data_IF_973047505513
#
_entry.id   IF_973047505513
#
_cell.length_a   1.000
_cell.length_b   1.000
_cell.length_c   1.000
_cell.angle_alpha   90.00
_cell.angle_beta   90.00
_cell.angle_gamma   90.00
#
_symmetry.space_group_name_H-M   'P 1'
#
loop_
_entity.id
_entity.type
_entity.pdbx_description
1 polymer ?
#
# COMPACT_ATOMS: atom_id res chain seq x y z
N UNK A 1 -18.44 -13.16 -1.62
CA UNK A 1 -17.35 -12.29 -2.88
C UNK A 1 -17.17 -11.90 -1.80
N UNK A 2 -15.90 -11.67 -1.04
CA UNK A 2 -16.02 -10.72 0.27
C UNK A 2 -15.63 -9.56 -0.13
N UNK A 3 -15.65 -8.50 0.31
CA UNK A 3 -16.05 -7.15 -0.03
C UNK A 3 -14.57 -6.58 0.29
N UNK A 4 -13.94 -6.21 -0.57
CA UNK A 4 -12.85 -5.36 -0.72
C UNK A 4 -12.83 -4.30 0.12
N UNK A 5 -12.43 -4.29 1.81
CA UNK A 5 -12.32 -3.41 2.86
C UNK A 5 -11.22 -2.71 2.50
N UNK A 6 -10.69 -1.37 1.95
CA UNK A 6 -9.79 -0.49 2.29
C UNK A 6 -9.79 0.55 3.37
N UNK A 7 -8.67 0.83 3.80
CA UNK A 7 -8.08 1.61 4.58
C UNK A 7 -8.56 3.46 3.93
N UNK A 8 -8.66 4.44 4.43
CA UNK A 8 -9.26 5.44 3.76
C UNK A 8 -7.72 5.78 2.85
N UNK A 9 -7.04 5.83 3.23
CA UNK A 9 -5.55 5.89 2.37
C UNK A 9 -5.59 5.32 1.50
N UNK A 10 -5.81 3.90 1.44
CA UNK A 10 -5.89 3.05 0.28
C UNK A 10 -7.18 3.23 -0.75
N UNK A 11 -7.99 3.73 -0.05
CA UNK A 11 -9.33 4.08 -0.95
C UNK A 11 -8.45 5.65 -1.57
N UNK A 12 -8.09 6.28 -1.21
CA UNK A 12 -7.60 7.74 -1.54
C UNK A 12 -6.66 7.44 -2.80
N UNK A 13 -5.96 6.06 -2.58
CA UNK A 13 -4.54 5.79 -3.46
C UNK A 13 -5.01 5.21 -4.64
N UNK A 14 -6.36 4.47 -4.60
CA UNK A 14 -6.95 4.14 -5.71
C UNK A 14 -7.78 5.05 -6.40
N UNK A 15 -8.13 5.87 -6.15
CA UNK A 15 -9.02 6.86 -6.95
C UNK A 15 -7.70 8.17 -7.22
N UNK A 16 -6.56 8.17 -6.59
CA UNK A 16 -6.14 8.75 -7.31
C UNK A 16 -5.40 8.20 -8.65
N UNK A 17 -5.06 6.62 -8.51
CA UNK A 17 -4.74 5.91 -9.59
C UNK A 17 -5.52 6.18 -11.07
N UNK A 18 -6.56 5.78 -10.06
CA UNK A 18 -7.80 6.19 -11.53
C UNK A 18 -7.77 7.47 -12.13
N UNK A 19 -7.88 8.28 -11.72
CA UNK A 19 -7.70 10.08 -11.77
C UNK A 19 -6.38 9.96 -13.13
N UNK A 20 -5.07 9.42 -12.44
CA UNK A 20 -3.75 9.41 -13.09
C UNK A 20 -4.16 8.78 -14.41
N UNK A 21 -4.68 7.34 -14.55
CA UNK A 21 -5.06 6.64 -15.71
C UNK A 21 -5.83 7.39 -16.95
N UNK A 22 -6.86 8.19 -16.31
CA UNK A 22 -7.82 9.16 -17.13
C UNK A 22 -7.26 10.07 -17.53
N UNK A 23 -6.48 10.75 -16.75
CA UNK A 23 -5.79 12.16 -16.85
C UNK A 23 -4.55 11.56 -18.34
N UNK A 24 -4.07 10.52 -18.56
CA UNK A 24 -3.21 10.38 -19.39
C UNK A 24 -3.81 9.24 -20.51
N UNK A 25 -5.38 9.36 -20.33
CA UNK A 25 -5.86 8.45 -21.74
C UNK A 25 -5.61 7.61 -21.52
N UNK A 26 -4.69 6.50 -20.67
CA UNK A 26 -4.77 4.80 -20.41
C UNK A 26 -6.37 4.32 -19.97
N UNK A 27 -6.69 3.08 -21.40
CA UNK A 27 -7.84 2.27 -21.05
C UNK A 27 -8.14 2.00 -19.83
N UNK A 28 -6.47 1.59 -19.24
CA UNK A 28 -6.82 0.42 -17.59
C UNK A 28 -5.87 1.30 -16.83
N UNK A 29 -6.37 1.07 -15.67
CA UNK A 29 -5.59 0.95 -14.39
C UNK A 29 -4.63 0.07 -14.36
N UNK A 30 -3.05 0.14 -14.55
CA UNK A 30 -1.94 -0.91 -15.13
C UNK A 30 -1.52 -0.71 -13.09
N UNK A 31 -0.69 -1.72 -13.03
CA UNK A 31 -0.11 -1.38 -11.30
C UNK A 31 0.88 -0.62 -11.44
N UNK A 32 1.61 0.33 -12.20
CA UNK A 32 2.17 1.75 -12.28
C UNK A 32 1.12 2.48 -11.85
N UNK A 33 0.26 2.64 -12.19
CA UNK A 33 -0.72 3.81 -11.52
C UNK A 33 -0.85 3.71 -9.96
N UNK A 34 -0.95 2.50 -9.56
CA UNK A 34 -1.31 2.27 -8.31
C UNK A 34 -0.07 2.68 -7.15
N UNK A 35 1.38 1.77 -8.05
CA UNK A 35 2.54 2.16 -6.98
C UNK A 35 2.53 3.99 -6.81
N UNK A 36 3.22 4.55 -8.40
CA UNK A 36 2.93 6.24 -8.39
C UNK A 36 2.07 6.35 -7.26
N UNK A 37 0.53 6.15 -7.09
CA UNK A 37 -0.45 6.70 -6.52
C UNK A 37 0.26 6.79 -5.36
N UNK A 38 0.45 5.56 -4.33
CA UNK A 38 1.21 5.14 -3.15
C UNK A 38 2.72 5.91 -3.00
N UNK A 39 3.09 6.13 -3.88
CA UNK A 39 4.41 6.97 -3.45
C UNK A 39 4.82 8.51 -3.35
N UNK A 40 3.18 9.16 -4.45
CA UNK A 40 2.78 10.16 -4.17
C UNK A 40 2.11 10.51 -3.18
N UNK A 41 1.57 10.13 -2.25
CA UNK A 41 0.23 10.14 -1.24
C UNK A 41 1.21 10.85 -0.52
N UNK A 42 0.57 12.02 0.31
CA UNK A 42 1.28 12.54 1.51
C UNK A 42 0.79 12.00 2.48
N UNK A 43 2.07 11.93 3.53
CA UNK A 43 1.70 11.73 4.80
C UNK A 43 1.34 9.95 4.15
N UNK A 44 2.19 9.33 2.82
CA UNK A 44 1.88 8.28 2.87
C UNK A 44 3.44 7.28 3.60
N UNK A 45 3.17 5.94 3.75
CA UNK A 45 3.86 5.30 4.29
C UNK A 45 4.81 4.02 3.04
N UNK A 46 4.69 4.47 1.92
CA UNK A 46 5.05 3.75 0.59
C UNK A 46 6.47 3.87 0.43
N UNK A 47 7.34 5.41 0.16
CA UNK A 47 8.45 5.91 0.08
C UNK A 47 9.27 6.00 1.88
N UNK A 48 8.98 5.81 2.84
CA UNK A 48 9.55 5.09 4.11
C UNK A 48 9.78 3.38 4.07
N UNK A 49 8.38 3.19 3.62
CA UNK A 49 9.03 1.16 3.74
C UNK A 49 9.62 0.88 2.66
N UNK A 50 10.26 1.63 1.30
CA UNK A 50 11.19 1.13 0.54
C UNK A 50 12.26 1.83 1.05
N UNK A 51 12.39 2.66 2.16
CA UNK A 51 13.60 3.08 2.39
C UNK A 51 13.92 2.39 4.10
N UNK A 52 13.36 1.84 4.52
CA UNK A 52 13.43 0.69 5.34
C UNK A 52 13.87 -0.85 4.75
N UNK A 53 13.59 -1.00 3.83
CA UNK A 53 14.25 -2.43 2.55
C UNK A 53 14.94 -1.92 2.02
N UNK A 54 15.90 -0.95 1.90
CA UNK A 54 17.28 -0.40 1.68
C UNK A 54 17.10 0.37 -0.02
N UNK A 55 15.95 0.75 -0.06
CA UNK A 55 15.16 1.17 -1.76
C UNK A 55 15.11 2.20 -1.95
N UNK A 56 15.75 3.29 -2.79
CA UNK A 56 15.88 4.73 -2.57
C UNK A 56 14.02 5.18 -3.51
N UNK A 57 13.67 5.44 -2.85
CA UNK A 57 12.23 5.95 -3.43
C UNK A 57 12.10 6.57 -4.75
N UNK A 58 13.33 7.57 -4.81
CA UNK A 58 13.06 8.25 -6.34
C UNK A 58 13.52 7.40 -7.77
N UNK A 59 14.16 6.34 -7.03
CA UNK A 59 14.83 5.35 -8.21
C UNK A 59 13.48 4.56 -8.40
N UNK A 60 12.11 4.28 -7.60
CA UNK A 60 11.48 3.39 -7.99
C UNK A 60 10.12 4.49 -8.72
N UNK A 61 10.27 5.95 -7.85
CA UNK A 61 9.24 6.49 -9.23
C UNK A 61 9.93 6.44 -10.38
N UNK A 62 10.94 7.05 -10.86
CA UNK A 62 11.24 6.80 -12.01
C UNK A 62 11.23 6.07 -12.67
N UNK A 63 11.31 4.65 -12.42
CA UNK A 63 10.99 3.79 -12.80
C UNK A 63 9.92 3.41 -13.24
N UNK A 64 8.74 3.26 -12.42
CA UNK A 64 7.73 3.49 -12.34
C UNK A 64 6.93 4.36 -13.37
N UNK A 65 7.33 5.60 -13.60
CA UNK A 65 6.84 6.62 -14.26
C UNK A 65 7.36 6.35 -15.69
N UNK A 66 8.31 5.67 -16.04
CA UNK A 66 8.81 5.09 -17.59
C UNK A 66 7.94 3.86 -17.79
N UNK A 67 7.31 3.47 -17.04
CA UNK A 67 6.63 2.36 -17.56
C UNK A 67 5.55 2.95 -17.66
N UNK A 68 4.16 4.04 -17.05
CA UNK A 68 3.40 5.13 -16.97
C UNK A 68 3.23 5.39 -18.48
N UNK A 69 4.62 6.23 -19.15
CA UNK A 69 4.92 6.81 -20.50
C UNK A 69 4.79 5.53 -21.60
N UNK A 70 5.40 4.50 -21.68
CA UNK A 70 5.06 3.38 -22.33
C UNK A 70 3.63 2.98 -22.51
N UNK A 71 2.35 3.25 -21.58
CA UNK A 71 1.52 2.64 -22.10
C UNK A 71 0.51 2.97 -23.59
N UNK A 72 -0.04 1.59 -24.14
CA UNK A 72 -1.02 2.88 -25.30
C UNK A 72 -2.04 3.93 -24.41
N UNK A 73 -2.11 4.56 -25.07
CA UNK A 73 -3.11 6.12 -25.42
C UNK A 73 -4.30 5.72 -26.02
N UNK A 74 -5.42 5.91 -25.39
CA UNK A 74 -6.74 6.08 -26.26
C UNK A 74 -7.28 7.54 -26.54
N UNK A 75 -7.28 8.03 -27.78
CA UNK A 75 -8.21 9.07 -28.18
C UNK A 75 -9.67 8.42 -28.07
N UNK A 76 -10.02 9.06 -27.82
CA UNK A 76 -12.07 9.32 -27.91
C UNK A 76 -12.40 8.38 -26.84
N UNK A 77 -11.89 7.70 -26.11
CA UNK A 77 -12.48 6.56 -24.61
C UNK A 77 -12.95 7.46 -23.98
N UNK A 78 -14.62 7.55 -24.22
CA UNK A 78 -15.51 8.18 -23.20
C UNK A 78 -15.93 7.28 -22.21
N UNK A 79 -15.44 6.46 -21.54
CA UNK A 79 -15.40 5.37 -20.67
C UNK A 79 -14.23 6.09 -19.36
N UNK A 80 -14.72 5.73 -18.43
CA UNK A 80 -14.14 5.39 -17.01
C UNK A 80 -13.13 4.06 -17.30
N UNK A 81 -11.44 4.42 -17.21
CA UNK A 81 -10.52 3.52 -16.90
C UNK A 81 -10.89 2.43 -16.09
N UNK A 82 -10.78 1.04 -16.52
CA UNK A 82 -11.01 -0.15 -15.61
C UNK A 82 -9.64 -0.86 -15.12
N UNK A 83 -9.35 -1.35 -14.09
CA UNK A 83 -8.60 -2.29 -13.55
C UNK A 83 -8.32 -2.94 -14.45
N UNK A 84 -6.93 -3.33 -14.79
CA UNK A 84 -6.22 -4.55 -15.42
C UNK A 84 -6.54 -5.52 -15.17
N UNK A 85 -5.84 -7.07 -15.22
CA UNK A 85 -5.93 -8.40 -14.63
C UNK A 85 -4.54 -8.18 -13.33
N UNK A 86 -3.63 -7.68 -13.92
CA UNK A 86 -2.66 -7.18 -12.98
C UNK A 86 -3.03 -6.37 -12.02
N UNK A 87 -3.63 -5.13 -11.87
CA UNK A 87 -3.99 -4.83 -11.14
C UNK A 87 -5.05 -5.39 -10.07
N UNK A 88 -5.95 -6.04 -10.34
CA UNK A 88 -6.78 -6.79 -9.72
C UNK A 88 -6.14 -7.91 -9.09
N UNK A 89 -5.01 -8.49 -9.29
CA UNK A 89 -4.39 -9.42 -8.90
C UNK A 89 -3.61 -9.05 -7.82
N UNK A 90 -3.16 -7.85 -8.09
CA UNK A 90 -2.56 -7.25 -7.15
C UNK A 90 -3.42 -6.87 -5.61
N UNK A 91 -4.78 -6.70 -6.19
CA UNK A 91 -5.26 -6.11 -4.65
C UNK A 91 -5.49 -7.25 -4.17
N UNK A 92 -6.19 -8.71 -4.96
CA UNK A 92 -6.39 -9.90 -4.17
C UNK A 92 -4.94 -9.99 -3.49
N UNK A 93 -4.21 -10.19 -3.81
CA UNK A 93 -3.03 -10.62 -3.02
C UNK A 93 -2.89 -9.79 -1.86
N UNK A 94 -3.39 -8.07 -2.27
CA UNK A 94 -2.92 -7.72 -0.71
C UNK A 94 -4.37 -8.06 0.39
N UNK A 95 -5.27 -8.26 0.01
CA UNK A 95 -6.80 -8.78 0.62
C UNK A 95 -6.26 -10.18 1.56
N UNK A 96 -5.66 -10.99 0.68
CA UNK A 96 -4.98 -12.12 1.46
C UNK A 96 -3.84 -12.05 1.99
N UNK A 97 -3.06 -11.30 2.36
CA UNK A 97 -2.04 -10.51 2.89
C UNK A 97 -2.56 -9.87 4.02
N UNK A 98 -3.90 -9.29 4.00
CA UNK A 98 -4.35 -8.47 5.41
C UNK A 98 -5.13 -9.67 6.06
N UNK A 99 -5.38 -10.65 5.63
CA UNK A 99 -6.12 -11.70 6.28
C UNK A 99 -4.77 -12.21 6.66
N UNK A 100 -3.88 -12.62 6.11
CA UNK A 100 -3.21 -13.53 7.05
C UNK A 100 -2.77 -13.18 7.76
N UNK A 101 -2.98 -11.50 7.93
CA UNK A 101 -2.14 -10.62 9.77
C UNK A 101 -3.24 -10.97 10.33
N UNK A 102 -4.32 -10.82 10.10
CA UNK A 102 -5.50 -10.56 10.89
C UNK A 102 -6.13 -9.12 11.36
N UNK A 103 -6.03 -8.57 9.77
CA UNK A 103 -6.28 -7.19 9.53
C UNK A 103 -7.39 -6.34 9.10
N UNK A 104 -8.42 -6.09 9.69
CA UNK A 104 -9.82 -6.00 9.59
C UNK A 104 -10.36 -5.04 7.97
N UNK A 105 -8.32 -4.81 7.95
CA UNK A 105 -8.65 -3.19 6.17
C UNK A 105 -7.57 -3.56 5.55
N UNK A 106 -7.91 -3.28 4.32
CA UNK A 106 -6.50 -3.30 3.36
C UNK A 106 -6.10 -1.95 3.46
N UNK A 107 -4.62 -1.99 4.15
CA UNK A 107 -3.59 -1.06 4.34
C UNK A 107 -2.71 -0.51 3.21
N UNK A 108 -2.14 0.55 3.04
CA UNK A 108 -0.87 0.95 1.90
C UNK A 108 -0.12 -0.32 1.73
N UNK A 109 0.28 -0.93 3.23
CA UNK A 109 1.54 -1.60 3.23
C UNK A 109 1.01 -2.89 2.44
N UNK A 110 -0.62 -3.52 2.60
CA UNK A 110 -0.87 -5.11 2.22
C UNK A 110 -1.06 -4.53 0.68
N UNK A 111 -1.22 -3.24 0.07
CA UNK A 111 -1.21 -3.03 -1.35
C UNK A 111 -0.07 -2.74 -2.18
N UNK A 112 1.12 -2.27 -1.22
CA UNK A 112 2.54 -2.24 -1.43
C UNK A 112 3.05 -3.86 -1.62
N UNK A 113 2.79 -4.44 -0.90
CA UNK A 113 3.41 -5.93 -0.94
C UNK A 113 2.56 -6.21 -1.72
N UNK A 114 1.39 -6.25 -2.39
CA UNK A 114 0.27 -7.10 -3.15
C UNK A 114 1.13 -6.51 -4.60
N UNK A 115 1.44 -5.64 -5.03
CA UNK A 115 2.69 -4.88 -5.55
C UNK A 115 3.73 -5.07 -6.24
N UNK A 116 4.12 -6.22 -5.06
CA UNK A 116 5.31 -6.74 -5.04
C UNK A 116 5.29 -8.35 -5.67
N UNK A 117 3.66 -9.12 -5.99
CA UNK A 117 3.59 -10.19 -6.20
C UNK A 117 3.05 -10.41 -7.25
N UNK A 118 3.60 -12.11 -8.37
CA UNK A 118 3.13 -12.05 -9.18
C UNK A 118 3.97 -11.42 -10.12
N UNK A 119 4.07 -11.26 -11.59
CA UNK A 119 4.55 -11.11 -12.72
C UNK A 119 4.54 -10.25 -13.50
N UNK A 120 3.57 -8.76 -13.11
CA UNK A 120 3.75 -7.33 -13.59
C UNK A 120 5.49 -7.14 -13.93
N UNK A 121 5.40 -5.64 -14.56
CA UNK A 121 6.22 -5.28 -14.59
C UNK A 121 6.98 -3.98 -13.30
N UNK A 122 5.59 -4.00 -12.36
CA UNK A 122 5.59 -2.97 -11.24
C UNK A 122 6.54 -4.42 -10.01
N UNK A 123 5.82 -5.52 -9.96
CA UNK A 123 6.58 -6.94 -9.72
C UNK A 123 8.02 -6.76 -9.87
N UNK A 124 8.20 -7.36 -10.76
CA UNK A 124 9.53 -7.53 -11.63
C UNK A 124 10.26 -6.01 -10.92
N UNK A 125 9.94 -4.95 -10.89
CA UNK A 125 10.76 -3.60 -10.78
C UNK A 125 10.72 -3.77 -8.93
N UNK A 126 9.87 -3.99 -8.47
CA UNK A 126 9.94 -4.03 -7.07
C UNK A 126 11.40 -4.75 -6.49
N UNK A 127 10.83 -6.36 -7.04
CA UNK A 127 11.71 -7.48 -6.72
C UNK A 127 12.96 -7.21 -7.05
N UNK A 128 13.53 -5.87 -8.52
CA UNK A 128 14.61 -6.21 -8.65
C UNK A 128 15.75 -5.43 -8.15
N UNK A 129 14.98 -4.39 -7.71
CA UNK A 129 15.56 -3.52 -6.31
C UNK A 129 15.30 -4.03 -4.92
N UNK A 130 14.78 -5.03 -5.03
CA UNK A 130 15.11 -5.96 -3.29
C UNK A 130 13.72 -5.73 -2.61
N UNK A 131 12.75 -5.07 -2.94
CA UNK A 131 11.40 -4.68 -2.54
C UNK A 131 10.67 -5.80 -2.52
N UNK A 132 10.43 -7.12 -2.28
CA UNK A 132 9.98 -7.86 -2.44
C UNK A 132 9.32 -8.66 -1.09
N UNK A 133 8.03 -9.39 -1.63
CA UNK A 133 6.85 -9.89 -0.32
C UNK A 133 7.91 -11.51 0.43
N UNK A 134 9.27 -11.24 0.63
CA UNK A 134 9.69 -12.12 1.22
C UNK A 134 9.34 -11.89 2.97
N UNK A 135 9.37 -13.06 4.14
CA UNK A 135 8.94 -12.46 5.33
C UNK A 135 10.49 -11.77 5.73
N UNK A 136 10.45 -10.69 5.77
CA UNK A 136 11.81 -10.44 7.01
C UNK A 136 11.84 -11.02 8.05
N UNK A 137 12.45 -12.58 8.02
CA UNK A 137 12.10 -13.45 9.02
C UNK A 137 13.06 -13.27 9.98
N UNK A 138 12.61 -12.69 11.29
CA UNK A 138 12.66 -11.91 12.57
C UNK A 138 13.98 -12.04 12.81
N UNK A 139 15.28 -11.89 11.91
CA UNK A 139 17.03 -11.87 11.98
C UNK A 139 17.16 -10.89 11.25
N UNK A 140 16.60 -9.95 10.56
CA UNK A 140 17.75 -8.86 9.72
C UNK A 140 17.26 -7.56 10.95
N UNK A 141 18.39 -6.98 11.19
CA UNK A 141 18.81 -5.65 11.97
C UNK A 141 17.79 -4.85 11.58
N UNK A 142 17.57 -4.56 9.83
CA UNK A 142 17.18 -3.50 9.35
C UNK A 142 15.81 -3.35 9.36
N UNK A 143 14.62 -4.13 9.90
CA UNK A 143 12.63 -3.75 9.36
C UNK A 143 12.49 -3.48 11.07
N UNK A 144 13.32 -3.25 11.84
CA UNK A 144 12.39 -2.81 13.09
C UNK A 144 11.58 -1.46 12.86
N UNK A 145 11.49 -0.50 12.00
CA UNK A 145 11.54 1.30 11.78
C UNK A 145 10.11 1.08 11.69
N UNK A 146 9.46 0.50 10.45
CA UNK A 146 7.92 0.61 9.89
C UNK A 146 6.85 0.47 10.92
N UNK A 147 7.10 -0.48 11.86
CA UNK A 147 5.87 -0.45 12.59
C UNK A 147 5.91 0.86 14.10
N UNK A 148 4.82 1.80 13.45
CA UNK A 148 5.05 2.67 14.77
C UNK A 148 3.95 2.12 15.82
N UNK A 149 5.02 1.74 16.96
CA UNK A 149 4.41 1.49 18.38
C UNK A 149 2.98 0.97 18.38
N UNK A 150 2.67 -0.59 18.44
CA UNK A 150 1.57 -0.78 19.16
C UNK A 150 1.52 0.06 20.23
N UNK A 151 0.05 0.55 20.93
CA UNK A 151 -0.20 1.09 21.99
C UNK A 151 -1.14 0.55 22.37
N UNK A 152 -1.46 -0.59 23.03
CA UNK A 152 -2.41 -0.80 23.60
C UNK A 152 -2.01 -0.88 25.51
N UNK A 153 -2.36 0.12 26.57
CA UNK A 153 -2.57 0.24 27.53
C UNK A 153 -3.15 0.88 28.29
N UNK A 154 -4.91 0.69 28.15
CA UNK A 154 -5.61 0.69 29.54
C UNK A 154 -5.48 1.48 30.14
N UNK A 155 -6.78 1.87 30.33
CA UNK A 155 -7.33 3.80 31.58
C UNK A 155 -6.72 2.91 32.59
N UNK A 156 -6.41 3.70 33.31
CA UNK A 156 -5.99 3.45 34.81
C UNK A 156 -7.65 3.15 35.73
N UNK A 157 -7.91 2.11 36.33
CA UNK A 157 -8.64 1.93 37.25
C UNK A 157 -9.04 3.10 38.61
N UNK A 158 -10.23 3.91 38.39
CA UNK A 158 -10.24 4.90 39.15
C UNK A 158 -10.85 4.30 40.34
N UNK A 159 -9.45 4.67 41.30
CA UNK A 159 -9.61 4.49 42.64
C UNK A 159 -11.00 4.82 43.12
N UNK A 160 -11.52 3.64 44.25
CA UNK A 160 -12.13 4.07 44.96
C UNK A 160 -11.98 4.92 45.91
N UNK A 161 -13.19 5.82 46.21
CA UNK A 161 -12.73 7.06 47.54
C UNK A 161 -13.50 6.12 48.95
N UNK A 162 -12.22 5.89 49.42
CA UNK A 162 -12.45 5.34 50.72
C UNK A 162 -12.25 6.74 52.13
N UNK A 163 -13.06 7.69 52.54
CA UNK A 163 -13.08 8.47 52.93
C UNK A 163 -13.35 8.04 54.29
N UNK A 164 -12.33 7.91 55.31
CA UNK A 164 -12.37 7.80 56.43
C UNK A 164 -12.81 9.05 57.43
N UNK A 165 -14.00 8.88 58.15
CA UNK A 165 -14.66 9.81 58.91
C UNK A 165 -13.41 10.38 60.07
N UNK A 166 -13.35 11.24 60.64
CA UNK A 166 -12.49 11.49 61.69
C UNK A 166 -14.02 12.12 63.17
N UNK A 167 -13.93 11.37 63.79
CA UNK A 167 -14.34 11.54 65.36
C UNK A 167 -15.44 12.91 65.99
#
# INVERSE_FOLDING_TARGET
>A
MDSFNPTTKTQAALTSALQAASAAGHPEIRPAHLLMALLTQNDGIAAPLLEAVGVEPATIRAEAQRLIDRLPQVTGASSQPQLSRESLAAITAAQQLATEMDDEYVSTEHLMVGLATGDSDVAKLLNGHGASRKPCGRRSSRCAAARGSPAPTRRPPTRRWRSTRPT
#
